data_IF_197837850200
#
_entry.id   IF_197837850200
#
_cell.length_a   1.000
_cell.length_b   1.000
_cell.length_c   1.000
_cell.angle_alpha   90.00
_cell.angle_beta   90.00
_cell.angle_gamma   90.00
#
_symmetry.space_group_name_H-M   'P 1'
#
loop_
_entity.id
_entity.type
_entity.pdbx_description
1 polymer ?
#
# COMPACT_ATOMS: atom_id res chain seq x y z
N UNK A 1 7.51 7.78 -15.46
CA UNK A 1 6.59 8.55 -15.73
C UNK A 1 6.72 10.28 -15.22
N UNK A 2 6.37 11.41 -15.84
CA UNK A 2 6.47 12.75 -14.95
C UNK A 2 5.89 12.89 -13.62
N UNK A 3 7.01 12.75 -12.50
CA UNK A 3 6.41 12.72 -11.08
C UNK A 3 6.77 14.33 -10.91
N UNK A 4 5.75 15.43 -9.49
CA UNK A 4 5.87 16.48 -9.15
C UNK A 4 6.97 16.75 -7.80
N UNK A 5 8.38 17.35 -7.82
CA UNK A 5 8.54 17.48 -6.39
C UNK A 5 7.86 18.92 -6.11
N UNK A 6 7.53 18.83 -4.68
CA UNK A 6 6.91 19.83 -4.24
C UNK A 6 7.70 19.54 -2.34
N UNK A 7 8.80 21.15 -2.54
CA UNK A 7 8.70 21.98 -1.79
C UNK A 7 8.10 22.31 -0.46
N UNK A 8 7.56 21.21 1.02
CA UNK A 8 6.68 20.90 1.75
C UNK A 8 6.95 21.53 2.84
N UNK A 9 6.70 21.92 4.17
CA UNK A 9 7.34 23.30 5.37
C UNK A 9 8.37 21.80 5.41
N UNK A 10 8.34 20.44 5.75
CA UNK A 10 9.12 19.25 6.52
C UNK A 10 10.39 18.82 5.21
N UNK A 11 10.52 18.96 3.92
CA UNK A 11 11.31 18.42 3.12
C UNK A 11 10.42 18.26 1.75
N UNK A 12 11.21 17.97 0.73
CA UNK A 12 10.97 17.73 -0.29
C UNK A 12 10.11 16.35 -0.64
N UNK A 13 8.81 16.63 -1.65
CA UNK A 13 8.05 15.30 -1.50
C UNK A 13 7.65 15.11 -2.86
N UNK A 14 8.15 13.88 -3.45
CA UNK A 14 7.58 13.29 -4.62
C UNK A 14 5.99 12.59 -5.01
N UNK A 15 5.85 13.43 -6.23
CA UNK A 15 4.15 12.60 -6.14
C UNK A 15 3.75 12.93 -7.73
N UNK A 16 2.76 11.99 -8.49
CA UNK A 16 1.81 12.25 -9.55
C UNK A 16 0.60 12.15 -8.93
N UNK A 17 -0.15 13.05 -10.11
CA UNK A 17 -1.84 12.83 -10.23
C UNK A 17 -2.19 13.31 -11.78
N UNK A 18 -3.33 11.64 -11.60
CA UNK A 18 -3.17 11.56 -13.24
C UNK A 18 -5.00 11.41 -13.28
N UNK A 19 -5.74 11.11 -14.53
CA UNK A 19 -6.94 10.98 -14.25
C UNK A 19 -7.88 12.16 -14.52
N UNK A 20 -8.96 11.81 -14.19
CA UNK A 20 -10.41 12.88 -14.31
C UNK A 20 -11.22 12.07 -13.59
N UNK A 21 -11.81 12.98 -12.19
CA UNK A 21 -12.85 12.72 -11.47
C UNK A 21 -12.16 12.49 -9.93
N UNK A 22 -13.26 12.01 -8.93
CA UNK A 22 -12.67 12.07 -7.59
C UNK A 22 -11.10 11.38 -7.23
N UNK A 23 -10.92 12.14 -6.79
CA UNK A 23 -9.63 11.78 -6.15
C UNK A 23 -9.23 10.75 -5.08
N UNK A 24 -8.06 9.59 -5.78
CA UNK A 24 -7.78 8.39 -4.74
C UNK A 24 -6.13 8.85 -4.55
N UNK A 25 -5.92 8.95 -3.12
CA UNK A 25 -4.41 8.94 -2.86
C UNK A 25 -3.47 7.36 -2.54
N UNK A 26 -3.25 7.38 -2.90
CA UNK A 26 -2.60 5.82 -3.18
C UNK A 26 -1.33 5.55 -2.64
N UNK A 27 -1.22 4.93 -1.29
CA UNK A 27 0.55 4.99 -0.69
C UNK A 27 0.60 3.26 -0.89
N UNK A 28 1.71 3.40 -1.66
CA UNK A 28 2.27 2.08 -1.36
C UNK A 28 3.18 1.27 -0.48
N UNK A 29 2.99 0.41 -0.86
CA UNK A 29 3.58 -0.45 0.52
C UNK A 29 5.26 -0.72 0.41
N UNK A 30 5.76 -1.56 0.91
CA UNK A 30 7.29 -1.40 1.49
C UNK A 30 7.83 -2.14 -0.04
N UNK A 31 9.05 -1.83 -0.10
CA UNK A 31 10.07 -1.67 -1.50
C UNK A 31 8.94 -1.24 -2.66
N UNK A 32 8.38 -0.51 -2.63
CA UNK A 32 7.20 0.11 -3.71
C UNK A 32 7.75 1.44 -4.60
N UNK A 33 8.75 1.37 -5.53
CA UNK A 33 9.17 2.73 -6.19
C UNK A 33 7.43 3.30 -6.78
N UNK A 34 7.74 4.99 -7.40
CA UNK A 34 6.79 5.86 -7.90
C UNK A 34 6.86 4.58 -9.52
N UNK A 35 7.67 3.77 -9.98
CA UNK A 35 6.76 2.86 -11.52
C UNK A 35 6.57 1.52 -10.75
N UNK A 36 6.78 1.05 -9.29
CA UNK A 36 5.92 -0.13 -9.13
C UNK A 36 4.40 0.24 -9.47
N UNK A 37 3.37 -0.77 -10.37
CA UNK A 37 1.74 -0.29 -10.08
C UNK A 37 1.07 -1.94 -9.94
N UNK A 38 0.56 -2.07 -9.13
CA UNK A 38 -0.14 -2.94 -7.93
C UNK A 38 -1.40 -2.92 -8.59
N UNK A 39 -1.90 -3.06 -10.27
CA UNK A 39 -3.48 -2.64 -10.37
C UNK A 39 -4.08 -1.35 -10.11
N UNK A 40 -3.72 -0.52 -9.39
CA UNK A 40 -4.35 0.36 -9.15
C UNK A 40 -4.76 1.73 -10.17
N UNK A 41 -3.82 2.10 -10.73
CA UNK A 41 -3.71 2.68 -12.32
C UNK A 41 -4.93 2.22 -12.89
N UNK A 42 -5.08 1.45 -13.16
CA UNK A 42 -6.58 1.25 -13.59
C UNK A 42 -7.74 1.64 -13.24
N UNK A 43 -7.60 2.59 -11.96
CA UNK A 43 -8.89 2.84 -11.72
C UNK A 43 -9.07 4.77 -12.26
N UNK A 44 -7.94 5.01 -13.00
CA UNK A 44 -8.19 6.12 -13.98
C UNK A 44 -9.01 5.67 -15.11
N UNK A 45 -8.89 4.54 -15.22
CA UNK A 45 -10.20 4.47 -16.61
C UNK A 45 -11.12 4.03 -15.89
N UNK A 46 -11.74 3.87 -14.59
CA UNK A 46 -13.25 3.95 -14.19
C UNK A 46 -13.34 5.55 -13.64
N UNK A 47 -12.46 6.55 -14.18
CA UNK A 47 -12.79 7.69 -14.17
C UNK A 47 -12.40 8.17 -12.72
N UNK A 48 -11.36 7.89 -12.10
CA UNK A 48 -11.17 8.66 -11.19
C UNK A 48 -9.84 9.34 -11.39
N UNK A 49 -9.14 10.31 -10.12
CA UNK A 49 -8.30 10.77 -10.06
C UNK A 49 -7.18 9.81 -9.30
N UNK A 50 -5.52 9.66 -10.08
CA UNK A 50 -4.99 9.03 -8.98
C UNK A 50 -4.01 9.63 -8.58
N UNK A 51 -4.00 10.11 -7.30
CA UNK A 51 -2.62 10.93 -6.30
C UNK A 51 -1.48 9.77 -5.63
N UNK A 52 -0.51 9.23 -6.17
CA UNK A 52 0.45 8.31 -5.88
C UNK A 52 1.53 9.62 -5.23
N UNK A 53 1.75 9.47 -3.64
CA UNK A 53 2.70 10.09 -3.32
C UNK A 53 3.98 8.99 -2.99
N UNK A 54 4.94 9.50 -3.12
CA UNK A 54 6.33 8.15 -2.78
C UNK A 54 6.47 8.82 -1.57
N UNK A 55 6.75 7.58 -0.25
CA UNK A 55 6.40 7.87 1.14
C UNK A 55 8.11 8.56 1.58
N UNK A 56 8.23 9.10 2.54
CA UNK A 56 9.52 9.32 3.63
C UNK A 56 10.11 8.38 2.94
N UNK A 57 11.56 8.84 2.33
CA UNK A 57 12.44 8.23 2.05
C UNK A 57 12.70 6.71 0.79
N UNK A 58 11.27 7.11 0.40
CA UNK A 58 11.37 5.99 -1.23
C UNK A 58 11.62 7.46 -2.14
N UNK A 59 11.92 7.29 -3.32
CA UNK A 59 12.41 8.36 -4.75
C UNK A 59 12.95 9.21 -4.46
N UNK A 60 12.36 10.53 -4.79
CA UNK A 60 12.70 11.84 -3.95
C UNK A 60 12.07 12.06 -2.66
N UNK A 61 11.80 11.31 -1.97
CA UNK A 61 10.57 12.17 -1.26
C UNK A 61 11.78 12.31 0.16
N UNK A 62 12.57 13.11 0.73
CA UNK A 62 13.13 13.07 1.97
C UNK A 62 12.43 12.66 3.30
N UNK A 63 13.21 11.71 3.97
CA UNK A 63 12.74 11.70 5.21
C UNK A 63 12.50 12.65 5.87
N UNK A 64 12.70 13.38 5.88
CA UNK A 64 12.59 14.60 6.73
C UNK A 64 11.05 14.97 6.22
N UNK A 65 10.42 14.82 5.34
CA UNK A 65 9.20 15.34 4.92
C UNK A 65 8.37 14.14 5.93
N UNK A 66 8.52 13.36 6.86
CA UNK A 66 8.01 12.76 7.52
C UNK A 66 8.20 11.62 8.16
N UNK A 67 9.05 11.50 8.87
CA UNK A 67 9.84 9.87 9.66
C UNK A 67 8.89 9.39 10.31
N UNK A 68 7.63 9.58 10.89
CA UNK A 68 6.46 8.99 11.30
C UNK A 68 5.65 8.95 10.26
N UNK A 69 4.72 7.84 10.84
CA UNK A 69 3.17 8.49 10.09
C UNK A 69 2.51 9.67 9.84
N UNK A 70 2.42 10.17 11.65
CA UNK A 70 1.97 11.29 12.02
C UNK A 70 2.59 12.28 11.52
N UNK A 71 3.88 12.44 11.50
CA UNK A 71 4.38 13.87 10.75
C UNK A 71 4.00 13.80 9.31
N UNK A 72 4.32 12.79 8.75
CA UNK A 72 3.63 12.32 6.81
C UNK A 72 2.66 12.73 6.78
N UNK A 73 1.12 12.34 7.71
CA UNK A 73 -0.21 12.69 7.23
C UNK A 73 -0.18 14.21 6.91
N UNK A 74 0.49 15.02 8.26
CA UNK A 74 0.81 16.72 7.77
C UNK A 74 1.07 16.91 6.22
N UNK A 75 2.34 16.12 5.65
CA UNK A 75 2.85 16.45 4.99
C UNK A 75 1.86 15.89 3.63
N UNK A 76 1.03 14.71 3.69
CA UNK A 76 -0.07 14.53 2.54
C UNK A 76 -1.04 15.90 2.19
N UNK A 77 -1.68 16.67 4.13
CA UNK A 77 -2.79 17.49 3.74
C UNK A 77 -2.24 18.70 3.16
N UNK A 78 -0.58 19.17 3.40
CA UNK A 78 0.42 20.15 2.44
C UNK A 78 0.11 19.72 0.97
N UNK A 79 0.54 18.74 0.18
CA UNK A 79 0.15 17.84 -1.13
C UNK A 79 -0.98 18.04 -1.41
N UNK A 80 -2.19 17.95 -1.01
CA UNK A 80 -3.46 18.08 -1.41
C UNK A 80 -3.90 19.38 -1.51
N UNK A 81 -3.10 20.62 -0.62
CA UNK A 81 -3.53 21.76 -0.35
C UNK A 81 -2.75 22.70 -1.65
N UNK A 82 -1.59 22.13 -1.99
CA UNK A 82 -1.02 22.70 -3.06
C UNK A 82 -1.58 22.24 -4.67
N UNK A 83 -2.49 20.81 -4.50
CA UNK A 83 -3.42 20.69 -5.53
C UNK A 83 -4.84 21.43 -5.63
N UNK A 84 -5.40 22.10 -4.65
CA UNK A 84 -6.11 22.39 -4.22
C UNK A 84 -7.67 21.40 -4.18
N UNK A 85 -6.98 19.76 -3.67
CA UNK A 85 -8.03 19.19 -3.41
C UNK A 85 -8.52 18.88 -1.92
N UNK A 86 -9.79 19.08 -2.09
CA UNK A 86 -10.29 19.32 -0.98
C UNK A 86 -10.16 17.65 0.22
N UNK A 87 -10.91 17.09 -0.56
CA UNK A 87 -10.82 15.46 0.03
C UNK A 87 -10.40 14.14 -0.62
N UNK A 88 -9.91 13.10 -0.82
CA UNK A 88 -9.76 11.85 -1.01
C UNK A 88 -10.26 10.72 -0.48
N UNK A 89 -10.56 9.50 -1.40
CA UNK A 89 -10.26 8.64 -0.68
C UNK A 89 -9.01 8.05 -0.73
N UNK A 90 -8.75 7.15 0.25
CA UNK A 90 -7.03 6.45 0.53
C UNK A 90 -7.08 4.97 0.07
N UNK A 91 -6.29 4.43 -0.44
CA UNK A 91 -5.90 3.44 -0.26
C UNK A 91 -4.78 3.07 -0.05
N UNK A 92 -4.15 2.51 1.35
CA UNK A 92 -3.30 1.99 2.03
C UNK A 92 -2.77 0.25 1.61
N UNK A 93 -1.58 0.34 0.89
CA UNK A 93 -1.04 -1.08 0.76
C UNK A 93 -0.03 -1.57 1.63
N UNK A 94 -0.14 -2.69 2.16
CA UNK A 94 0.62 -3.28 2.97
C UNK A 94 1.35 -2.26 4.25
N UNK A 95 3.08 -2.44 4.52
CA UNK A 95 3.71 -1.44 4.85
C UNK A 95 2.96 0.06 4.59
N UNK A 96 2.10 0.63 4.07
CA UNK A 96 1.77 1.85 4.22
C UNK A 96 0.56 1.66 5.03
N UNK A 97 -0.14 0.69 5.58
CA UNK A 97 -1.00 0.75 6.30
C UNK A 97 -1.04 2.02 8.15
N UNK A 98 0.11 2.20 8.71
CA UNK A 98 0.24 2.92 9.75
C UNK A 98 0.22 4.38 9.06
N UNK A 99 0.73 4.65 7.80
CA UNK A 99 0.58 5.91 7.12
C UNK A 99 -0.75 6.17 6.35
N UNK A 100 -1.69 5.50 5.88
CA UNK A 100 -2.74 5.44 6.17
C UNK A 100 -4.03 5.95 6.91
N UNK A 101 -3.65 5.19 7.88
CA UNK A 101 -4.34 5.23 9.41
C UNK A 101 -4.18 6.69 9.75
N UNK A 102 -3.25 7.08 10.09
CA UNK A 102 -2.79 8.20 10.54
C UNK A 102 -2.69 9.27 9.96
N UNK A 103 -2.98 9.11 8.31
CA UNK A 103 -3.61 10.39 7.51
C UNK A 103 -5.06 10.77 7.72
N UNK A 104 -5.67 9.56 8.13
CA UNK A 104 -7.26 9.55 8.35
C UNK A 104 -7.70 9.81 9.88
N UNK A 105 -6.51 9.61 11.07
CA UNK A 105 -6.91 10.04 12.16
C UNK A 105 -6.19 11.55 12.22
N UNK A 106 -5.78 11.98 11.79
CA UNK A 106 -5.38 13.61 11.37
C UNK A 106 -6.02 14.32 11.26
N UNK A 107 -6.21 14.17 9.51
CA UNK A 107 -7.40 14.68 8.52
C UNK A 107 -8.64 14.27 8.19
N UNK A 108 -9.08 13.84 9.31
CA UNK A 108 -10.59 12.91 9.05
C UNK A 108 -11.11 14.29 8.15
N UNK A 109 -11.33 15.05 8.31
CA UNK A 109 -11.97 15.81 7.21
C UNK A 109 -11.78 16.23 5.63
N UNK A 110 -10.51 15.76 5.76
CA UNK A 110 -10.04 15.64 3.94
C UNK A 110 -10.27 14.48 3.48
N UNK A 111 -10.81 13.35 4.21
CA UNK A 111 -11.23 11.85 3.80
C UNK A 111 -12.38 11.66 3.87
N UNK A 112 -12.84 10.97 2.92
CA UNK A 112 -13.89 10.06 2.48
C UNK A 112 -14.11 8.94 2.91
N UNK A 113 -12.78 8.11 2.86
CA UNK A 113 -13.01 6.81 2.73
C UNK A 113 -11.61 6.15 2.86
N UNK A 114 -11.49 4.99 3.75
CA UNK A 114 -10.26 4.41 3.64
C UNK A 114 -10.81 3.14 3.66
N UNK A 115 -8.98 2.51 2.41
CA UNK A 115 -9.25 0.82 2.04
C UNK A 115 -8.14 0.59 2.39
N UNK A 116 -7.92 -0.59 3.24
CA UNK A 116 -6.63 -0.68 3.83
C UNK A 116 -6.34 -2.35 2.90
N UNK A 117 -5.48 -2.70 2.12
CA UNK A 117 -5.30 -3.63 1.45
C UNK A 117 -3.61 -4.68 2.05
N UNK A 118 -4.71 -5.22 2.70
CA UNK A 118 -3.06 -5.98 2.99
C UNK A 118 -2.33 -5.74 3.84
N UNK A 119 -2.92 -4.41 4.60
CA UNK A 119 -2.30 -3.36 5.13
C UNK A 119 -1.82 -3.49 6.52
N UNK A 120 -0.25 -3.48 7.57
CA UNK A 120 -0.50 -3.81 8.78
C UNK A 120 -1.01 -2.14 9.61
N UNK A 121 -1.85 -2.88 10.55
CA UNK A 121 -2.29 -2.40 11.43
C UNK A 121 -2.01 -2.61 12.80
N UNK A 122 -0.34 -3.29 13.40
CA UNK A 122 0.02 -3.49 13.90
C UNK A 122 1.59 -3.61 14.00
N UNK A 123 2.37 -3.12 14.86
CA UNK A 123 3.64 -3.13 14.69
C UNK A 123 4.30 -4.43 13.91
N UNK A 124 5.58 -3.65 13.35
CA UNK A 124 6.11 -5.27 12.80
C UNK A 124 7.14 -6.09 14.07
N UNK A 125 6.84 -7.71 13.63
CA UNK A 125 7.99 -8.58 14.48
C UNK A 125 9.41 -8.52 14.89
N UNK A 126 9.93 -8.19 15.90
CA UNK A 126 11.12 -7.96 16.21
C UNK A 126 12.52 -8.67 15.58
N UNK A 127 11.97 -10.00 14.93
CA UNK A 127 12.46 -11.04 14.17
C UNK A 127 12.62 -10.59 12.84
N UNK A 128 11.41 -10.23 12.49
CA UNK A 128 11.36 -9.30 10.93
C UNK A 128 12.06 -8.34 10.75
N UNK A 129 11.94 -7.27 11.80
CA UNK A 129 12.93 -5.96 11.41
C UNK A 129 14.92 -6.26 11.74
N UNK A 130 14.77 -6.87 12.63
CA UNK A 130 16.28 -7.87 12.66
C UNK A 130 16.71 -8.28 10.74
N UNK A 131 15.90 -9.46 10.71
CA UNK A 131 15.91 -9.72 9.22
C UNK A 131 16.09 -8.87 8.16
N UNK A 132 14.95 -8.06 7.99
CA UNK A 132 14.62 -6.68 7.20
C UNK A 132 15.81 -5.94 7.38
N UNK A 133 16.76 -5.34 8.06
CA UNK A 133 17.78 -4.54 8.42
C UNK A 133 19.03 -5.31 7.86
N UNK A 134 19.55 -6.53 8.01
CA UNK A 134 20.35 -7.21 7.61
C UNK A 134 20.15 -6.71 5.88
N UNK A 135 18.80 -7.45 5.13
CA UNK A 135 18.91 -7.52 3.90
C UNK A 135 19.05 -6.26 3.20
N UNK A 136 17.95 -5.73 3.58
CA UNK A 136 17.86 -3.80 3.02
C UNK A 136 18.15 -2.70 3.40
N UNK A 137 18.95 -3.01 4.72
CA UNK A 137 19.70 -1.71 5.00
C UNK A 137 20.86 -1.29 4.16
N UNK A 138 21.82 -0.85 4.50
CA UNK A 138 23.12 -0.90 3.99
C UNK A 138 23.58 -1.64 2.54
N UNK A 139 22.87 -2.78 2.82
CA UNK A 139 23.18 -3.57 1.76
C UNK A 139 22.15 -3.70 0.66
N UNK A 140 20.77 -2.76 0.25
CA UNK A 140 19.66 -2.72 -0.61
C UNK A 140 20.11 -2.93 -1.84
N UNK A 141 20.83 -1.61 -2.04
CA UNK A 141 21.29 -1.64 -3.48
C UNK A 141 21.60 -2.80 -4.29
N UNK A 142 22.64 -3.59 -3.39
CA UNK A 142 22.99 -4.85 -3.82
C UNK A 142 22.68 -5.98 -3.87
N UNK A 143 21.50 -6.10 -2.82
CA UNK A 143 20.28 -7.11 -3.07
C UNK A 143 19.36 -6.84 -4.16
N UNK A 144 18.84 -5.31 -4.47
CA UNK A 144 17.84 -5.75 -4.90
C UNK A 144 18.78 -5.60 -6.74
N UNK A 145 19.50 -5.09 -6.68
CA UNK A 145 20.78 -5.37 -7.79
C UNK A 145 21.05 -6.87 -8.22
N UNK A 146 21.10 -7.99 -7.14
CA UNK A 146 20.96 -9.17 -7.59
C UNK A 146 20.11 -9.71 -7.51
N UNK A 147 18.44 -9.44 -6.80
CA UNK A 147 17.58 -9.86 -7.45
C UNK A 147 16.77 -9.48 -8.89
N UNK A 148 17.30 -8.21 -9.10
CA UNK A 148 17.11 -7.81 -10.48
C UNK A 148 17.85 -8.77 -11.61
N UNK A 149 18.98 -8.89 -11.34
CA UNK A 149 19.79 -9.44 -12.37
C UNK A 149 19.58 -11.47 -12.30
N UNK A 150 19.30 -11.86 -11.06
CA UNK A 150 18.83 -13.31 -11.10
C UNK A 150 17.18 -13.40 -11.42
N UNK A 151 16.27 -12.30 -11.01
CA UNK A 151 15.00 -12.41 -11.97
C UNK A 151 14.75 -12.55 -13.46
N UNK A 152 15.94 -12.14 -14.55
CA UNK A 152 16.45 -12.15 -15.70
C UNK A 152 16.60 -12.83 -16.05
N UNK A 153 17.91 -13.74 -15.11
CA UNK A 153 18.31 -15.13 -15.31
C UNK A 153 17.57 -15.96 -15.16
N UNK A 154 17.00 -16.17 -13.71
CA UNK A 154 16.32 -17.39 -13.47
C UNK A 154 14.84 -16.95 -12.68
N UNK A 155 14.06 -16.42 -13.60
CA UNK A 155 12.49 -15.70 -13.29
C UNK A 155 11.76 -16.47 -12.17
N UNK A 156 11.61 -18.44 -12.31
CA UNK A 156 10.47 -18.86 -11.31
C UNK A 156 11.37 -19.06 -9.88
N UNK A 157 12.99 -19.66 -9.73
CA UNK A 157 13.65 -19.85 -8.96
C UNK A 157 13.55 -18.61 -7.57
N UNK A 158 13.84 -17.20 -8.86
CA UNK A 158 13.57 -16.14 -7.75
C UNK A 158 11.99 -15.57 -7.14
N UNK A 159 10.88 -16.17 -8.35
CA UNK A 159 9.44 -16.13 -7.96
C UNK A 159 9.35 -16.79 -6.52
N UNK A 160 9.46 -17.87 -6.82
CA UNK A 160 9.08 -19.14 -5.83
C UNK A 160 10.06 -18.36 -4.10
N UNK A 161 11.40 -17.91 -4.53
CA UNK A 161 11.64 -17.67 -3.31
C UNK A 161 11.21 -16.47 -2.57
N UNK A 162 10.58 -15.48 -3.26
CA UNK A 162 9.71 -14.54 -2.91
C UNK A 162 8.77 -14.98 -2.30
N UNK A 163 7.54 -15.77 -3.29
CA UNK A 163 6.50 -15.90 -2.79
C UNK A 163 6.23 -16.67 -1.61
N UNK A 164 7.38 -17.72 -1.64
CA UNK A 164 7.29 -18.51 -0.14
C UNK A 164 7.39 -17.64 1.25
N UNK A 165 7.89 -16.68 1.06
CA UNK A 165 7.31 -15.13 2.60
C UNK A 165 6.43 -14.52 2.19
N UNK A 166 5.57 -14.78 1.34
CA UNK A 166 3.84 -13.85 1.02
C UNK A 166 3.34 -14.64 1.04
N UNK A 167 3.21 -16.17 1.32
CA UNK A 167 2.20 -17.45 0.98
C UNK A 167 1.96 -18.03 2.33
N UNK A 168 0.98 -18.46 3.00
CA UNK A 168 1.17 -19.84 4.12
C UNK A 168 1.09 -21.16 3.34
N UNK A 169 0.45 -20.96 1.69
CA UNK A 169 0.49 -22.10 0.83
C UNK A 169 1.31 -22.98 0.58
N UNK A 170 1.55 -23.98 -0.03
CA UNK A 170 2.14 -24.52 -0.96
C UNK A 170 3.09 -23.50 -2.25
N UNK A 171 3.76 -23.02 -1.89
CA UNK A 171 4.56 -22.17 -3.35
C UNK A 171 4.84 -22.88 -4.64
N UNK A 172 4.85 -24.15 -4.60
CA UNK A 172 5.16 -24.88 -5.94
C UNK A 172 3.45 -24.84 -6.69
N UNK A 173 2.80 -24.94 -5.93
CA UNK A 173 1.40 -25.53 -6.15
C UNK A 173 0.34 -23.83 -7.00
N UNK A 174 1.10 -23.16 -5.67
CA UNK A 174 0.61 -21.53 -5.90
C UNK A 174 1.43 -20.91 -6.88
N UNK A 175 2.35 -21.48 -8.03
CA UNK A 175 3.16 -21.27 -8.97
C UNK A 175 2.40 -21.68 -10.06
N UNK A 176 2.22 -22.70 -10.06
CA UNK A 176 1.31 -23.95 -10.96
C UNK A 176 0.16 -23.40 -11.49
N UNK A 177 -0.78 -22.81 -10.17
CA UNK A 177 -1.65 -22.01 -11.03
C UNK A 177 -1.69 -20.65 -11.42
N UNK A 178 -0.44 -20.08 -11.09
CA UNK A 178 -0.19 -18.77 -11.44
C UNK A 178 -0.54 -18.50 -13.17
N UNK A 179 -1.44 -17.96 -13.90
CA UNK A 179 -1.46 -17.56 -15.33
C UNK A 179 -0.33 -16.67 -15.84
N UNK A 180 0.14 -16.59 -16.96
CA UNK A 180 1.11 -16.04 -17.75
C UNK A 180 1.00 -14.30 -16.99
N UNK A 181 -0.26 -13.65 -17.23
CA UNK A 181 -0.68 -12.26 -16.83
C UNK A 181 -0.15 -12.45 -14.55
N UNK A 182 -0.38 -13.25 -13.98
CA UNK A 182 0.03 -13.15 -12.75
C UNK A 182 0.98 -12.95 -12.54
N UNK A 183 2.15 -14.35 -13.31
CA UNK A 183 3.16 -13.86 -13.62
C UNK A 183 4.18 -12.74 -14.14
N UNK A 184 3.49 -12.13 -15.31
CA UNK A 184 3.78 -11.34 -15.39
C UNK A 184 3.79 -10.12 -14.30
N UNK A 185 3.11 -10.01 -13.56
CA UNK A 185 2.17 -8.83 -12.85
C UNK A 185 3.79 -8.81 -11.69
N UNK A 186 4.08 -10.49 -11.23
CA UNK A 186 5.17 -10.52 -9.93
C UNK A 186 6.34 -9.81 -10.55
N UNK A 187 6.73 -10.74 -11.98
CA UNK A 187 7.34 -9.94 -13.08
C UNK A 187 8.19 -8.08 -12.52
N UNK A 188 6.84 -7.50 -13.51
CA UNK A 188 7.00 -6.14 -13.37
C UNK A 188 7.34 -5.64 -11.67
N UNK A 189 6.37 -6.14 -10.68
CA UNK A 189 6.58 -5.61 -9.26
C UNK A 189 7.90 -6.03 -9.12
N UNK A 190 8.85 -6.99 -9.00
CA UNK A 190 9.81 -7.19 -8.74
C UNK A 190 11.22 -6.35 -9.55
N UNK A 191 10.89 -6.32 -10.44
CA UNK A 191 11.75 -5.77 -11.55
C UNK A 191 12.08 -3.96 -11.26
N UNK A 192 10.75 -3.35 -10.40
CA UNK A 192 10.66 -1.73 -10.19
C UNK A 192 10.64 -1.62 -8.79
N UNK A 193 10.62 -3.07 -7.90
CA UNK A 193 10.95 -2.57 -6.80
C UNK A 193 12.22 -2.23 -5.98
N UNK A 194 12.49 -1.40 -4.83
CA UNK A 194 13.47 -0.98 -4.25
C UNK A 194 13.24 -0.58 -2.99
N UNK A 195 14.23 -0.49 -2.08
CA UNK A 195 13.92 -0.62 -0.62
C UNK A 195 14.68 0.92 0.08
N UNK A 196 14.90 1.80 -0.60
CA UNK A 196 16.08 3.09 -0.49
C UNK A 196 16.19 3.40 1.33
N UNK A 197 16.06 4.30 1.06
CA UNK A 197 15.32 4.84 3.07
C UNK A 197 14.47 4.55 3.20
N UNK A 198 13.26 4.59 2.80
CA UNK A 198 11.82 4.29 3.13
C UNK A 198 11.38 3.34 3.96
N UNK A 199 12.09 1.99 3.60
CA UNK A 199 11.54 0.51 4.15
C UNK A 199 11.80 0.56 5.48
N UNK A 200 13.50 1.23 5.77
CA UNK A 200 14.16 1.38 6.80
C UNK A 200 13.17 1.90 7.85
N UNK A 201 12.87 3.27 7.19
CA UNK A 201 11.49 4.13 7.97
C UNK A 201 10.18 3.19 8.46
N UNK A 202 9.70 2.33 8.06
CA UNK A 202 8.68 1.77 7.29
C UNK A 202 8.67 0.63 8.61
N UNK A 203 9.75 -0.25 8.90
CA UNK A 203 10.13 -1.20 10.37
C UNK A 203 10.04 -0.21 11.66
N UNK A 204 10.03 1.31 11.62
CA UNK A 204 10.35 1.54 12.91
C UNK A 204 8.69 2.79 13.19
N UNK A 205 7.52 2.35 12.66
CA UNK A 205 6.53 2.61 12.09
C UNK A 205 5.71 2.32 13.31
N UNK A 206 4.69 2.97 14.17
CA UNK A 206 4.03 3.11 15.21
C UNK A 206 2.71 3.32 14.50
N UNK A 207 1.47 2.71 14.73
CA UNK A 207 -0.05 2.80 14.71
C UNK A 207 -0.56 3.72 15.55
N UNK A 208 -0.88 4.59 15.34
CA UNK A 208 -1.52 5.63 15.96
C UNK A 208 -2.84 4.80 16.96
N UNK A 209 -4.09 5.96 17.21
CA UNK A 209 -4.96 5.38 18.20
C UNK A 209 -6.08 5.19 16.65
N UNK A 210 -6.72 4.03 16.27
CA UNK A 210 -7.39 3.56 15.13
C UNK A 210 -9.06 3.97 15.26
N UNK A 211 -9.39 3.99 17.53
CA UNK A 211 -10.97 4.27 17.81
C UNK A 211 -10.87 5.81 17.16
N UNK A 212 -10.31 6.65 16.86
CA UNK A 212 -10.65 7.77 16.49
C UNK A 212 -11.09 8.18 15.31
N UNK A 213 -10.87 6.98 13.91
CA UNK A 213 -11.08 7.40 13.02
C UNK A 213 -12.91 6.72 12.87
N UNK A 214 -13.73 7.44 11.85
CA UNK A 214 -15.15 8.05 12.11
C UNK A 214 -15.25 7.57 10.28
N UNK A 215 -14.41 7.58 9.44
CA UNK A 215 -14.87 7.50 8.02
C UNK A 215 -15.50 6.18 7.52
N UNK A 216 -15.90 5.79 6.61
CA UNK A 216 -15.90 4.49 6.13
C UNK A 216 -14.82 3.53 6.24
N UNK A 217 -14.57 2.53 6.50
CA UNK A 217 -13.31 1.80 6.03
C UNK A 217 -13.84 -0.01 5.53
N UNK A 218 -13.09 0.00 4.63
CA UNK A 218 -12.57 -1.82 4.38
C UNK A 218 -11.58 -2.22 4.11
N UNK A 219 -11.37 -3.18 4.81
CA UNK A 219 -9.96 -3.75 4.88
C UNK A 219 -10.18 -5.18 4.33
N UNK A 220 -9.22 -5.04 3.32
CA UNK A 220 -9.36 -6.41 2.46
C UNK A 220 -7.59 -7.28 2.65
N UNK A 221 -8.15 -8.81 3.38
CA UNK A 221 -6.80 -9.60 3.96
C UNK A 221 -7.58 -10.83 3.49
N UNK A 222 -6.19 -11.75 2.86
CA UNK A 222 -6.37 -13.13 2.80
C UNK A 222 -6.03 -13.91 4.26
N UNK A 223 -6.52 -15.17 4.42
CA UNK A 223 -5.71 -15.57 5.85
C UNK A 223 -4.26 -16.77 5.06
N UNK A 224 -4.48 -16.75 4.04
CA UNK A 224 -3.04 -17.28 3.44
C UNK A 224 -1.64 -16.10 3.35
N UNK A 225 -2.51 -15.15 4.07
CA UNK A 225 -1.24 -14.04 3.73
C UNK A 225 -0.03 -13.98 4.70
N UNK A 226 0.87 -14.48 4.58
CA UNK A 226 2.56 -14.81 5.57
C UNK A 226 3.26 -13.68 5.89
N UNK A 227 3.10 -12.85 4.46
CA UNK A 227 3.92 -11.29 5.29
C UNK A 227 3.09 -10.41 6.34
N UNK A 228 1.70 -9.85 6.25
CA UNK A 228 0.74 -9.39 6.75
C UNK A 228 -0.23 -10.58 7.16
N UNK A 229 -0.34 -11.04 8.87
CA UNK A 229 -1.12 -12.10 9.25
C UNK A 229 -2.35 -11.80 8.83
N UNK A 230 -3.73 -12.21 9.16
CA UNK A 230 -4.95 -12.22 9.42
C UNK A 230 -5.57 -11.69 10.47
N UNK A 231 -4.70 -11.42 11.47
CA UNK A 231 -4.62 -10.68 13.24
C UNK A 231 -4.77 -9.21 12.72
N UNK A 232 -4.05 -8.98 11.53
CA UNK A 232 -4.88 -7.28 11.33
C UNK A 232 -5.77 -6.93 11.28
N UNK A 233 -6.22 -8.11 10.46
CA UNK A 233 -8.07 -7.87 9.75
C UNK A 233 -8.77 -7.77 11.25
N UNK A 234 -8.21 -8.68 12.55
CA UNK A 234 -9.21 -8.49 13.46
C UNK A 234 -8.92 -7.59 14.58
N UNK A 235 -7.77 -7.12 14.55
CA UNK A 235 -7.27 -5.87 14.86
C UNK A 235 -7.79 -4.72 14.80
N UNK A 236 -7.85 -4.53 13.18
CA UNK A 236 -8.67 -3.71 12.63
C UNK A 236 -10.36 -3.02 12.93
N UNK A 237 -10.62 -4.70 12.97
CA UNK A 237 -12.02 -5.10 13.17
C UNK A 237 -12.70 -4.62 14.55
N UNK A 238 -11.40 -4.98 15.89
CA UNK A 238 -12.01 -4.78 16.89
C UNK A 238 -11.61 -3.19 17.21
N UNK A 239 -10.86 -2.28 16.58
CA UNK A 239 -10.54 -0.69 16.76
C UNK A 239 -11.33 -0.16 16.38
N UNK A 240 -12.23 -0.49 15.03
CA UNK A 240 -13.27 0.35 14.16
C UNK A 240 -14.41 -0.75 13.74
N UNK A 241 -14.98 -0.83 14.57
CA UNK A 241 -16.44 -1.61 14.96
C UNK A 241 -17.38 -1.74 13.83
N UNK A 242 -16.91 -0.11 13.19
CA UNK A 242 -17.88 0.36 11.65
C UNK A 242 -17.17 -0.50 10.14
N UNK A 243 -16.11 -0.85 10.70
CA UNK A 243 -15.24 -1.00 9.23
C UNK A 243 -15.75 -2.86 8.81
N UNK A 244 -15.74 -2.34 7.40
CA UNK A 244 -15.96 -3.50 6.57
C UNK A 244 -14.56 -4.69 6.53
N UNK A 245 -14.79 -5.54 6.62
CA UNK A 245 -13.36 -6.59 6.62
C UNK A 245 -13.89 -7.35 5.59
N UNK A 246 -13.41 -7.65 4.28
CA UNK A 246 -13.39 -8.61 3.36
C UNK A 246 -12.14 -9.74 3.34
N UNK A 247 -12.69 -10.80 4.32
CA UNK A 247 -12.06 -11.89 3.71
C UNK A 247 -11.59 -12.33 2.26
N UNK A 248 -10.12 -12.22 1.68
CA UNK A 248 -10.08 -12.69 -0.08
C UNK A 248 -9.74 -13.55 0.20
N UNK A 249 -9.99 -14.87 -0.74
CA UNK A 249 -9.56 -16.15 -1.52
C UNK A 249 -8.59 -16.16 -2.31
N UNK A 250 -7.46 -14.80 -1.84
CA UNK A 250 -6.10 -15.32 -2.33
C UNK A 250 -5.34 -15.93 -1.78
N UNK A 251 -4.32 -16.54 -2.52
CA UNK A 251 -3.51 -17.37 -2.08
C UNK A 251 -1.74 -16.59 -1.71
N UNK A 252 -1.72 -15.85 -1.26
CA UNK A 252 -0.83 -14.82 -0.86
C UNK A 252 -0.89 -13.16 -0.60
N UNK A 253 -0.23 -12.76 0.13
CA UNK A 253 -0.13 -11.34 0.35
C UNK A 253 -0.52 -10.38 -1.01
N UNK A 254 0.13 -10.86 -2.33
CA UNK A 254 -0.44 -10.31 -3.57
C UNK A 254 -1.85 -10.44 -3.60
N UNK A 255 -2.83 -9.88 -3.35
CA UNK A 255 -4.45 -10.02 -3.68
C UNK A 255 -5.08 -9.77 -4.46
N UNK A 256 -3.87 -9.46 -5.37
CA UNK A 256 -4.34 -8.66 -7.20
C UNK A 256 -3.88 -9.42 -8.20
N UNK A 257 -3.96 -11.00 -7.69
CA UNK A 257 -3.25 -11.65 -8.89
C UNK A 257 -4.24 -12.97 -8.45
N UNK A 258 -4.14 -13.85 -8.99
CA UNK A 258 -4.90 -15.11 -8.50
C UNK A 258 -6.42 -15.15 -8.77
N UNK A 259 -6.87 -16.03 -8.32
CA UNK A 259 -8.69 -16.35 -8.75
C UNK A 259 -9.05 -15.49 -8.32
N UNK A 260 -9.15 -14.52 -7.05
CA UNK A 260 -10.15 -14.02 -6.65
C UNK A 260 -9.33 -12.47 -7.01
N UNK A 261 -8.89 -12.16 -7.97
CA UNK A 261 -8.32 -10.93 -8.24
C UNK A 261 -9.33 -9.96 -8.71
N UNK A 262 -10.26 -10.64 -9.38
CA UNK A 262 -11.29 -10.04 -9.88
C UNK A 262 -12.71 -9.72 -8.92
N UNK A 263 -12.55 -10.31 -7.78
CA UNK A 263 -13.34 -10.00 -6.46
C UNK A 263 -13.01 -8.90 -5.92
N UNK A 264 -11.50 -9.21 -5.24
CA UNK A 264 -10.78 -8.21 -5.21
C UNK A 264 -10.87 -6.51 -5.36
N UNK A 265 -10.79 -6.90 -6.86
CA UNK A 265 -10.57 -5.16 -7.97
C UNK A 265 -12.70 -5.01 -7.96
N UNK A 266 -13.54 -6.03 -7.82
CA UNK A 266 -14.96 -5.36 -7.69
C UNK A 266 -15.56 -4.69 -6.77
N UNK A 267 -14.45 -5.57 -5.32
CA UNK A 267 -15.09 -5.38 -3.82
C UNK A 267 -14.60 -3.79 -3.54
N UNK A 268 -13.28 -3.43 -4.20
CA UNK A 268 -13.10 -2.11 -4.42
C UNK A 268 -13.50 -0.82 -4.82
N UNK A 269 -14.04 -1.15 -5.92
CA UNK A 269 -14.77 -0.40 -6.85
C UNK A 269 -15.95 -0.30 -5.81
N UNK A 270 -16.99 -1.06 -5.77
CA UNK A 270 -18.03 -1.19 -5.18
C UNK A 270 -18.24 -0.59 -4.44
N UNK A 271 -17.36 -0.61 -3.07
CA UNK A 271 -16.82 0.52 -1.86
C UNK A 271 -16.61 2.38 -2.55
N UNK A 272 -15.72 2.48 -3.44
CA UNK A 272 -15.63 3.50 -4.13
C UNK A 272 -17.04 4.28 -4.73
N UNK A 273 -17.38 3.78 -5.45
CA UNK A 273 -18.83 4.21 -5.76
C UNK A 273 -20.06 4.57 -4.30
N UNK A 274 -19.91 3.58 -3.57
CA UNK A 274 -21.10 3.67 -2.52
C UNK A 274 -20.97 5.25 -1.97
N UNK A 275 -22.10 5.94 -1.62
CA UNK A 275 -22.34 7.54 -1.05
C UNK A 275 -21.38 7.51 0.23
N UNK A 276 -21.14 8.56 0.05
CA UNK A 276 -20.55 8.62 1.85
C UNK A 276 -21.68 8.70 3.02
N UNK A 277 -21.61 8.25 3.91
CA UNK A 277 -22.65 8.27 4.46
C UNK A 277 -23.52 9.48 5.51
N UNK A 278 -22.75 11.12 4.81
CA UNK A 278 -23.34 12.38 4.74
C UNK A 278 -24.14 12.56 3.72
N UNK A 279 -23.87 11.89 2.64
CA UNK A 279 -25.00 12.00 1.60
C UNK A 279 -26.06 11.53 0.98
N UNK A 280 -26.39 10.48 2.03
CA UNK A 280 -27.12 9.97 2.38
C UNK A 280 -28.22 10.04 3.18
N UNK A 281 -28.38 10.96 4.43
CA UNK A 281 -29.22 12.09 5.00
C UNK A 281 -29.75 13.31 3.98
N UNK A 282 -29.25 13.79 2.92
CA UNK A 282 -29.46 14.83 2.21
C UNK A 282 -30.47 14.72 0.92
N UNK A 283 -31.14 13.41 0.96
CA UNK A 283 -31.28 12.94 -0.38
C UNK A 283 -33.35 12.48 0.48
#
# INVERSE_FOLDING_TARGET
>A
MASTLLDTSKGIVEFSYKGIGPAILLLKGGHCTRETDLSHSSLIYEGYSLLTISRPGYDYTEAEAGRTPDEFADTIAEVLDHLNIKKVSVIAVSAAGPTGVSFVAHHPERVDKLILEAALVSPWDAKQIRKAKILFGQAERAVWGGIHTAMKLFPEFVMKQVLSEMTTENVDDFLNELTPNDRRFIYDMLMSSQSENGFGLDLTHTIGDMTQIKVPVLGMYSKKDKSVPYTNALLLKSKIPHAQIVEVDADSHLIWIGNDAKNVWNKRLNFLTQPSAKEAHHG
#
